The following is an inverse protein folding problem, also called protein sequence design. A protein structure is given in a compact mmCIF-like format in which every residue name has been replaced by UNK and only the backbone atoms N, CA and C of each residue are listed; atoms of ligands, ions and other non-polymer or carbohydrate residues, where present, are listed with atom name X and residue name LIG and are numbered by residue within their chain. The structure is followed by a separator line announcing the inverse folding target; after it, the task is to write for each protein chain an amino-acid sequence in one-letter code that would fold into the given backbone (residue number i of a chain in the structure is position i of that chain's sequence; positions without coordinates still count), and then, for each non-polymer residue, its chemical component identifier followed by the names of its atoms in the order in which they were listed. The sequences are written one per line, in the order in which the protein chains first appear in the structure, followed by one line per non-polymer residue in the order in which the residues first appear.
data_IF_921320992667
#
_entry.id   IF_921320992667
#
_cell.length_a   1.000
_cell.length_b   1.000
_cell.length_c   1.000
_cell.angle_alpha   90.00
_cell.angle_beta   90.00
_cell.angle_gamma   90.00
#
_symmetry.space_group_name_H-M   'P 1'
#
loop_
_entity.id
_entity.type
_entity.pdbx_description
1 polymer ?
#
# COMPACT_ATOMS: atom_id res chain seq x y z
N UNK A 1 -15.62 -25.26 22.17
CA UNK A 1 -14.15 -25.33 21.51
C UNK A 1 -14.61 -24.37 20.21
N UNK A 2 -13.29 -23.68 20.10
CA UNK A 2 -13.45 -22.20 19.59
C UNK A 2 -12.68 -23.30 17.68
N UNK A 3 -12.81 -22.62 17.03
CA UNK A 3 -12.19 -23.01 15.36
C UNK A 3 -11.33 -22.65 15.72
N UNK A 4 -10.33 -23.25 14.52
CA UNK A 4 -9.32 -22.70 14.24
C UNK A 4 -8.94 -21.43 13.75
N UNK A 5 -10.06 -20.82 13.41
CA UNK A 5 -10.28 -19.76 12.83
C UNK A 5 -10.20 -18.47 13.57
N UNK A 6 -10.86 -18.86 15.03
CA UNK A 6 -11.14 -17.86 16.25
C UNK A 6 -9.63 -18.00 16.56
N UNK A 7 -8.70 -18.93 16.58
CA UNK A 7 -7.57 -18.58 17.36
C UNK A 7 -6.51 -17.50 16.25
N UNK A 8 -6.63 -16.99 15.56
CA UNK A 8 -5.74 -16.87 14.95
C UNK A 8 -6.33 -14.68 14.76
N UNK A 9 -7.35 -14.18 15.65
CA UNK A 9 -6.94 -13.11 15.63
C UNK A 9 -5.91 -12.80 17.02
N UNK A 10 -4.76 -11.57 16.88
CA UNK A 10 -3.81 -11.33 17.31
C UNK A 10 -4.04 -10.65 18.70
N UNK A 11 -3.84 -10.39 19.73
CA UNK A 11 -4.22 -10.00 20.99
C UNK A 11 -3.78 -8.21 20.88
N UNK A 12 -3.98 -7.69 21.66
CA UNK A 12 -3.26 -6.27 21.89
C UNK A 12 -1.92 -6.10 20.56
N UNK A 13 -1.93 -5.00 20.30
CA UNK A 13 -0.54 -4.91 19.24
C UNK A 13 0.16 -4.17 20.22
N UNK A 14 1.52 -4.42 20.40
CA UNK A 14 2.68 -4.06 21.19
C UNK A 14 3.21 -2.74 20.38
N UNK A 15 3.30 -2.64 19.18
CA UNK A 15 3.88 -1.48 18.31
C UNK A 15 2.64 -0.13 18.68
N UNK A 16 1.81 -0.42 18.92
CA UNK A 16 0.32 0.04 19.41
C UNK A 16 0.34 0.33 20.67
N UNK A 17 1.55 -0.06 21.24
CA UNK A 17 1.15 0.52 22.79
C UNK A 17 0.15 -0.20 23.44
N UNK A 18 0.28 -1.43 23.31
CA UNK A 18 -0.82 -2.45 24.01
C UNK A 18 -2.44 -2.55 23.12
N UNK A 19 -2.76 -1.82 22.20
CA UNK A 19 -4.41 -1.37 21.56
C UNK A 19 -4.19 -2.33 20.75
N UNK A 20 -5.90 -2.35 21.07
CA UNK A 20 -6.49 -3.36 19.92
C UNK A 20 -6.57 -2.37 18.90
N UNK A 21 -6.71 -3.42 17.62
CA UNK A 21 -6.89 -3.08 15.87
C UNK A 21 -7.28 -4.27 14.97
N UNK A 22 -8.02 -3.81 14.78
CA UNK A 22 -9.07 -4.55 13.64
C UNK A 22 -9.15 -4.32 12.73
N UNK A 23 -9.14 -5.43 11.46
CA UNK A 23 -8.99 -5.10 10.00
C UNK A 23 -10.47 -5.03 9.56
N UNK A 24 -10.71 -3.58 9.18
CA UNK A 24 -12.12 -3.45 7.86
C UNK A 24 -11.68 -3.31 6.68
N UNK A 25 -12.30 -4.04 5.83
CA UNK A 25 -11.82 -4.23 4.32
C UNK A 25 -12.30 -2.94 3.61
N UNK A 26 -13.99 -2.58 4.14
CA UNK A 26 -14.58 -0.87 4.03
C UNK A 26 -14.15 -0.02 4.37
N UNK A 27 -13.67 -0.10 5.66
CA UNK A 27 -13.15 1.08 6.60
C UNK A 27 -11.67 1.73 5.42
N UNK A 28 -10.54 0.86 5.45
CA UNK A 28 -9.22 0.77 4.37
C UNK A 28 -9.61 1.51 2.57
N UNK A 29 -10.71 0.70 2.53
CA UNK A 29 -11.03 1.16 1.20
C UNK A 29 -11.85 2.59 0.74
N UNK A 30 -12.49 2.62 1.80
CA UNK A 30 -12.74 4.00 2.01
C UNK A 30 -11.82 4.89 2.54
N UNK A 31 -10.97 4.58 3.02
CA UNK A 31 -10.14 5.65 3.37
C UNK A 31 -8.81 6.07 2.69
N UNK A 32 -8.84 4.69 2.23
CA UNK A 32 -7.75 5.27 0.49
C UNK A 32 -8.10 6.09 -0.24
N UNK A 33 -9.64 5.55 -1.00
CA UNK A 33 -10.40 6.53 -1.84
C UNK A 33 -10.63 7.89 -1.23
N UNK A 34 -10.91 7.74 0.10
CA UNK A 34 -11.31 9.35 0.44
C UNK A 34 -9.51 10.35 0.14
N UNK A 35 -8.44 9.26 0.64
CA UNK A 35 -7.19 9.88 0.13
C UNK A 35 -6.69 10.31 -0.85
N UNK A 36 -7.17 9.46 -1.92
CA UNK A 36 -6.36 9.66 -2.76
C UNK A 36 -7.36 10.32 -4.43
N UNK A 37 -8.31 10.57 -3.98
CA UNK A 37 -9.66 11.57 -4.51
C UNK A 37 -9.17 13.24 -3.84
N UNK A 38 -8.42 13.26 -2.72
CA UNK A 38 -8.52 14.38 -1.93
C UNK A 38 -6.95 14.87 -2.57
N UNK A 39 -6.20 14.00 -3.12
CA UNK A 39 -4.49 14.63 -3.45
C UNK A 39 -4.55 15.73 -4.26
N UNK A 40 -4.03 16.81 -3.91
CA UNK A 40 -3.81 17.93 -4.54
C UNK A 40 -3.60 18.13 -6.51
N UNK A 41 -2.59 17.47 -6.18
CA UNK A 41 -1.96 17.12 -7.75
C UNK A 41 -2.49 16.01 -8.33
N UNK A 42 -3.66 15.16 -8.48
CA UNK A 42 -4.09 14.16 -9.20
C UNK A 42 -5.98 14.33 -9.00
N UNK A 43 -6.09 14.40 -10.05
CA UNK A 43 -7.28 14.76 -10.84
C UNK A 43 -8.47 13.77 -9.82
N UNK A 44 -9.45 13.52 -9.28
CA UNK A 44 -10.06 12.87 -8.76
C UNK A 44 -10.65 11.83 -9.50
N UNK A 45 -10.91 12.39 -11.10
CA UNK A 45 -11.91 11.31 -12.06
C UNK A 45 -10.93 10.58 -12.68
N UNK A 46 -9.39 10.48 -12.46
CA UNK A 46 -8.58 9.11 -12.35
C UNK A 46 -8.69 8.05 -11.47
N UNK A 47 -9.26 8.63 -10.25
CA UNK A 47 -9.42 7.68 -8.89
C UNK A 47 -10.78 6.71 -8.95
N UNK A 48 -10.07 5.89 -9.64
CA UNK A 48 -11.49 4.17 -10.21
C UNK A 48 -12.21 3.24 -8.52
N UNK A 49 -13.40 3.62 -8.48
CA UNK A 49 -13.51 2.32 -7.54
C UNK A 49 -13.68 1.33 -7.75
N UNK A 50 -13.92 0.62 -6.63
CA UNK A 50 -13.62 -0.83 -7.15
C UNK A 50 -15.31 -1.31 -7.89
N UNK A 51 -16.08 -2.38 -8.21
CA UNK A 51 -16.90 -2.60 -8.55
C UNK A 51 -17.65 -3.23 -7.19
N UNK A 52 -18.91 -3.46 -7.39
CA UNK A 52 -19.73 -3.99 -6.08
C UNK A 52 -18.96 -5.42 -5.45
N UNK A 53 -18.68 -6.27 -6.63
CA UNK A 53 -18.11 -7.14 -6.60
C UNK A 53 -16.63 -7.60 -6.81
N UNK A 54 -16.04 -6.39 -6.42
CA UNK A 54 -14.54 -6.41 -6.78
C UNK A 54 -13.97 -6.04 -8.18
N UNK A 55 -12.80 -6.19 -8.23
CA UNK A 55 -12.34 -6.24 -9.84
C UNK A 55 -12.25 -7.76 -10.54
N UNK A 56 -12.68 -7.59 -11.35
CA UNK A 56 -13.03 -9.14 -12.50
C UNK A 56 -11.72 -9.82 -12.24
N UNK A 57 -10.46 -8.97 -12.65
CA UNK A 57 -9.85 -9.73 -13.19
C UNK A 57 -8.23 -9.97 -12.06
N UNK A 58 -8.73 -9.89 -10.52
CA UNK A 58 -8.43 -10.13 -9.26
C UNK A 58 -8.63 -10.87 -8.79
N UNK A 59 -8.15 -12.34 -9.32
CA UNK A 59 -8.27 -13.64 -8.63
C UNK A 59 -7.22 -14.55 -8.06
N UNK A 60 -7.73 -15.68 -7.04
CA UNK A 60 -6.41 -16.27 -6.73
C UNK A 60 -5.72 -16.82 -7.74
N UNK A 61 -6.50 -17.32 -9.01
CA UNK A 61 -5.78 -17.94 -9.89
C UNK A 61 -5.03 -16.62 -10.72
N UNK A 62 -5.37 -16.09 -10.81
CA UNK A 62 -4.76 -14.78 -11.51
C UNK A 62 -3.20 -14.22 -11.21
N UNK A 63 -3.73 -14.05 -9.58
CA UNK A 63 -2.59 -13.71 -9.12
C UNK A 63 -1.34 -14.78 -8.57
N UNK A 64 -1.79 -16.37 -8.67
CA UNK A 64 -1.04 -17.47 -8.44
C UNK A 64 -0.24 -17.48 -9.91
N UNK A 65 -1.04 -16.47 -10.79
CA UNK A 65 0.28 -17.03 -12.13
C UNK A 65 1.01 -15.86 -12.29
N UNK A 66 1.12 -15.11 -11.88
CA UNK A 66 2.27 -14.42 -11.29
C UNK A 66 2.82 -14.56 -10.07
N UNK A 67 2.58 -15.68 -9.03
CA UNK A 67 3.74 -16.32 -8.09
C UNK A 67 3.21 -15.59 -6.77
N UNK A 68 2.08 -14.67 -6.79
CA UNK A 68 1.28 -14.06 -5.70
C UNK A 68 0.43 -15.28 -5.04
N UNK A 69 0.66 -15.75 -3.48
CA UNK A 69 -0.62 -16.31 -3.12
C UNK A 69 -1.27 -15.35 -1.91
N UNK A 70 -2.61 -15.37 -1.54
CA UNK A 70 -3.11 -14.54 -0.43
C UNK A 70 -3.86 -15.51 -0.05
N UNK A 71 -4.25 -15.21 1.51
CA UNK A 71 -5.84 -15.45 2.07
C UNK A 71 -6.85 -14.88 1.35
N UNK A 72 -8.15 -15.57 1.39
CA UNK A 72 -9.07 -14.95 1.14
C UNK A 72 -9.67 -13.94 1.35
N UNK A 73 -9.18 -13.01 2.77
CA UNK A 73 -9.12 -12.13 3.31
C UNK A 73 -8.18 -11.36 2.31
N UNK A 74 -7.05 -11.20 2.25
CA UNK A 74 -6.02 -10.41 1.81
C UNK A 74 -6.66 -10.76 0.21
N UNK A 75 -7.37 -11.64 -0.43
CA UNK A 75 -7.70 -11.32 -2.13
C UNK A 75 -8.78 -10.54 -2.26
N UNK A 76 -9.70 -10.85 -1.15
CA UNK A 76 -10.70 -9.51 -0.87
C UNK A 76 -10.90 -8.32 -0.64
N UNK A 77 -9.63 -7.95 -0.16
CA UNK A 77 -9.29 -6.94 0.34
C UNK A 77 -8.99 -6.17 -1.46
N UNK A 78 -7.98 -6.68 -2.06
CA UNK A 78 -6.87 -6.54 -2.93
C UNK A 78 -8.23 -6.01 -4.03
N UNK A 79 -8.98 -6.69 -4.13
CA UNK A 79 -10.20 -7.16 -5.27
C UNK A 79 -11.19 -5.76 -4.96
N UNK A 80 -10.86 -5.23 -3.59
CA UNK A 80 -11.57 -4.17 -3.39
C UNK A 80 -11.42 -2.55 -3.30
N UNK A 81 -9.37 -2.42 -3.71
CA UNK A 81 -8.91 -1.30 -3.88
C UNK A 81 -9.32 -0.60 -4.65
N UNK A 82 -9.24 0.81 -4.20
CA UNK A 82 -9.22 1.85 -5.48
C UNK A 82 -7.70 2.17 -5.85
N UNK A 83 -7.92 2.59 -7.11
CA UNK A 83 -6.47 2.79 -7.97
C UNK A 83 -6.35 4.18 -8.46
N UNK A 84 -5.27 4.53 -9.06
CA UNK A 84 -5.20 5.60 -9.62
C UNK A 84 -4.70 5.29 -10.65
N UNK A 85 -5.74 6.33 -11.91
CA UNK A 85 -4.80 5.81 -13.35
C UNK A 85 -3.85 7.05 -13.76
N UNK A 86 -2.70 6.36 -14.45
CA UNK A 86 -2.00 6.75 -15.01
C UNK A 86 -0.63 6.05 -14.94
N UNK A 87 0.77 6.86 -14.97
CA UNK A 87 2.15 6.50 -14.88
C UNK A 87 2.66 7.05 -13.54
N UNK A 88 2.23 5.83 -12.78
CA UNK A 88 3.63 6.26 -11.32
C UNK A 88 2.74 7.58 -10.60
N UNK A 89 1.41 7.39 -9.97
CA UNK A 89 0.56 8.45 -9.44
C UNK A 89 1.11 8.66 -8.22
N UNK A 90 2.13 9.48 -7.57
CA UNK A 90 2.46 9.49 -6.77
C UNK A 90 1.57 9.83 -5.20
N UNK A 91 1.66 9.52 -4.34
CA UNK A 91 0.71 10.15 -2.99
C UNK A 91 1.83 10.26 -1.80
N UNK A 92 2.87 10.32 -2.32
CA UNK A 92 3.83 11.14 -1.10
C UNK A 92 5.49 10.88 -1.91
N UNK A 93 6.49 11.97 -1.88
CA UNK A 93 7.31 11.70 -2.68
C UNK A 93 8.22 10.45 -2.64
N UNK A 94 8.25 10.10 -4.17
CA UNK A 94 8.68 9.27 -4.42
C UNK A 94 7.86 7.49 -4.62
N UNK A 95 6.82 7.61 -3.79
CA UNK A 95 6.19 6.74 -3.67
C UNK A 95 4.68 6.42 -4.26
N UNK A 96 4.49 5.05 -4.84
CA UNK A 96 3.39 5.10 -5.70
C UNK A 96 2.31 3.95 -4.98
N UNK A 97 0.53 4.36 -5.17
CA UNK A 97 -0.12 3.03 -5.02
C UNK A 97 0.29 1.91 -6.27
N UNK A 98 0.09 0.52 -5.44
CA UNK A 98 0.28 -0.27 -6.45
C UNK A 98 -1.11 -0.35 -7.06
N UNK A 99 -1.28 -1.14 -9.01
CA UNK A 99 -2.59 -1.30 -9.31
C UNK A 99 -2.24 -2.90 -9.64
N UNK A 100 -2.96 -3.54 -7.95
CA UNK A 100 -2.74 -5.24 -8.93
C UNK A 100 -3.53 -5.98 -10.08
N UNK A 101 -4.46 -5.10 -10.90
CA UNK A 101 -5.07 -5.30 -12.12
C UNK A 101 -4.04 -5.31 -13.24
N UNK A 102 -2.86 -4.28 -13.25
CA UNK A 102 -1.70 -3.97 -13.81
C UNK A 102 -0.57 -4.88 -13.95
N UNK A 103 -0.56 -5.76 -12.27
CA UNK A 103 0.42 -6.69 -11.92
C UNK A 103 -0.25 -8.14 -12.11
N UNK A 104 -1.37 -8.67 -11.74
CA UNK A 104 -1.87 -9.63 -13.20
C UNK A 104 -2.01 -9.63 -14.64
N UNK A 105 -2.04 -8.21 -15.16
CA UNK A 105 -2.14 -8.54 -16.21
C UNK A 105 -1.24 -8.77 -17.10
N UNK A 106 0.63 -8.39 -16.40
CA UNK A 106 1.20 -9.25 -16.96
C UNK A 106 1.65 -10.79 -16.76
N UNK A 107 0.42 -11.68 -16.28
CA UNK A 107 0.60 -12.69 -16.39
C UNK A 107 1.04 -13.24 -17.83
N UNK A 108 2.00 -13.48 -18.10
CA UNK A 108 3.02 -14.52 -19.21
C UNK A 108 3.87 -13.80 -19.68
N UNK A 109 3.86 -12.36 -19.11
CA UNK A 109 5.59 -12.18 -19.27
C UNK A 109 6.22 -13.11 -18.00
N UNK A 110 7.89 -12.93 -18.54
CA UNK A 110 8.31 -14.09 -17.60
C UNK A 110 8.91 -13.85 -16.54
N UNK A 111 7.92 -13.14 -15.69
CA UNK A 111 8.62 -12.75 -14.14
C UNK A 111 7.46 -11.19 -13.90
N UNK A 112 7.21 -11.61 -12.42
CA UNK A 112 7.10 -10.07 -12.03
C UNK A 112 7.22 -9.12 -12.45
N UNK A 113 6.81 -7.75 -12.18
CA UNK A 113 7.60 -6.82 -12.50
C UNK A 113 8.59 -6.90 -10.96
N UNK A 114 10.26 -6.12 -11.50
CA UNK A 114 11.01 -5.72 -10.70
C UNK A 114 10.96 -5.04 -9.71
N UNK A 115 9.98 -4.13 -9.69
CA UNK A 115 9.17 -3.05 -8.68
C UNK A 115 8.69 -3.52 -7.33
N UNK A 116 7.85 -4.83 -8.23
CA UNK A 116 6.64 -5.17 -7.16
C UNK A 116 7.43 -6.09 -6.26
N UNK A 117 8.82 -6.80 -7.09
CA UNK A 117 9.72 -7.40 -5.72
C UNK A 117 11.00 -6.80 -5.48
N UNK A 118 10.87 -6.39 -4.48
CA UNK A 118 11.87 -5.44 -3.76
C UNK A 118 12.77 -6.39 -2.66
N UNK A 119 13.92 -6.92 -3.60
CA UNK A 119 15.05 -7.24 -3.07
C UNK A 119 16.21 -7.31 -4.13
N UNK A 120 17.32 -6.68 -3.75
CA UNK A 120 18.46 -6.37 -4.97
C UNK A 120 19.32 -7.44 -5.19
N UNK A 121 19.10 -8.66 -4.76
CA UNK A 121 19.78 -9.73 -4.72
C UNK A 121 18.97 -11.53 -5.75
N UNK A 122 17.77 -10.59 -6.05
CA UNK A 122 17.30 -12.00 -6.83
C UNK A 122 16.72 -13.13 -5.69
N UNK A 123 16.53 -12.76 -4.73
CA UNK A 123 15.98 -13.21 -3.56
C UNK A 123 14.77 -13.06 -3.00
N UNK A 124 13.46 -13.95 -2.99
CA UNK A 124 12.31 -13.56 -2.73
C UNK A 124 12.34 -13.75 -1.70
N UNK A 125 11.52 -12.48 -0.62
CA UNK A 125 10.88 -12.66 0.54
C UNK A 125 9.51 -12.71 0.30
N UNK A 126 8.73 -13.97 0.86
CA UNK A 126 7.57 -14.17 0.79
C UNK A 126 6.66 -13.97 2.03
N UNK A 127 6.23 -12.69 1.84
CA UNK A 127 5.79 -12.31 3.30
C UNK A 127 4.46 -12.69 3.09
N UNK A 128 4.02 -13.21 4.60
CA UNK A 128 2.90 -13.84 4.63
C UNK A 128 1.80 -13.90 3.69
N UNK A 129 0.83 -14.69 3.08
CA UNK A 129 -0.27 -14.70 2.98
C UNK A 129 -1.69 -13.74 2.86
N UNK A 130 -1.20 -13.11 4.09
CA UNK A 130 -2.27 -12.06 4.67
C UNK A 130 -1.91 -10.74 4.38
N UNK A 131 -0.63 -10.32 4.01
CA UNK A 131 0.33 -9.20 4.18
C UNK A 131 0.22 -9.10 2.37
N UNK A 132 -0.77 -7.65 2.32
CA UNK A 132 -0.36 -6.63 0.96
C UNK A 132 -0.04 -5.75 1.40
N UNK A 133 0.95 -5.38 0.29
CA UNK A 133 1.58 -4.13 0.14
C UNK A 133 0.78 -3.57 -1.19
N UNK A 134 0.20 -2.08 -0.10
CA UNK A 134 -0.12 -1.12 -0.92
C UNK A 134 0.53 -0.08 -2.01
N UNK A 135 1.82 0.03 -1.38
CA UNK A 135 2.41 1.14 -2.21
C UNK A 135 4.21 0.72 -2.86
N UNK A 136 4.64 0.62 -3.49
CA UNK A 136 5.85 0.89 -4.02
C UNK A 136 6.89 2.21 -4.13
N UNK A 137 7.87 1.79 -4.66
CA UNK A 137 8.75 3.06 -4.68
C UNK A 137 9.28 2.85 -6.24
N UNK A 138 10.17 4.06 -6.66
CA UNK A 138 11.34 3.81 -7.79
C UNK A 138 12.41 3.89 -7.76
N UNK A 139 12.59 4.49 -6.26
CA UNK A 139 13.94 4.53 -5.90
C UNK A 139 14.34 3.91 -4.46
N UNK A 140 15.15 4.55 -2.87
CA UNK A 140 15.57 4.03 -1.87
C UNK A 140 14.63 5.35 -1.01
N UNK A 141 14.10 6.08 -1.86
CA UNK A 141 13.79 7.24 -0.69
C UNK A 141 12.52 7.10 -0.67
N UNK A 142 11.47 6.49 -1.47
CA UNK A 142 10.04 5.81 -1.08
C UNK A 142 10.30 5.10 -0.12
N UNK A 143 8.45 5.31 0.21
CA UNK A 143 8.20 4.15 1.02
C UNK A 143 6.94 2.99 0.91
N UNK A 144 7.88 1.59 1.31
CA UNK A 144 6.98 0.28 0.86
C UNK A 144 5.98 0.12 2.05
N UNK A 145 4.97 0.47 1.90
CA UNK A 145 3.92 0.12 3.01
C UNK A 145 3.21 -1.57 2.96
N UNK A 146 3.59 -2.38 3.83
CA UNK A 146 3.29 -3.40 4.30
C UNK A 146 1.91 -3.62 5.14
N UNK A 147 0.27 -3.55 4.41
CA UNK A 147 -0.64 -3.92 5.05
C UNK A 147 -1.24 -5.71 5.84
N UNK A 148 -0.70 -5.27 7.41
CA UNK A 148 -1.90 -6.60 7.39
C UNK A 148 -2.98 -6.93 7.69
N UNK A 149 -3.63 -8.10 6.56
CA UNK A 149 -5.21 -8.03 6.89
C UNK A 149 -5.23 -8.59 8.42
N UNK A 150 -4.21 -9.09 9.64
CA UNK A 150 -4.97 -10.06 10.63
C UNK A 150 -5.65 -8.62 11.39
N UNK A 151 -4.96 -7.51 11.27
CA UNK A 151 -5.26 -6.45 12.35
C UNK A 151 -5.61 -4.80 11.69
N UNK A 152 -5.19 -4.83 10.58
CA UNK A 152 -5.18 -3.59 9.80
C UNK A 152 -5.07 -2.54 9.52
N UNK A 153 -3.42 -2.94 10.13
CA UNK A 153 -2.39 -2.00 10.01
C UNK A 153 -1.43 -2.18 9.23
N UNK A 154 -0.65 -0.96 8.86
CA UNK A 154 0.42 -0.69 8.33
C UNK A 154 2.30 -0.75 8.47
N UNK A 155 2.89 -1.35 8.02
CA UNK A 155 4.08 -1.01 8.46
C UNK A 155 4.96 -0.67 7.47
N UNK A 156 5.83 0.42 7.45
CA UNK A 156 7.02 0.24 5.98
C UNK A 156 8.16 -0.45 6.39
N UNK A 157 8.25 -1.09 5.10
CA UNK A 157 9.07 -2.42 4.74
C UNK A 157 10.20 -1.97 4.16
N UNK A 158 11.65 -2.31 5.02
CA UNK A 158 12.76 -1.75 5.37
C UNK A 158 13.70 -2.81 4.03
N UNK A 159 14.08 -2.26 3.35
CA UNK A 159 15.22 -3.11 2.64
C UNK A 159 16.56 -3.87 2.78
N UNK A 160 16.69 -2.85 3.72
CA UNK A 160 18.49 -3.08 4.02
C UNK A 160 17.94 -3.56 5.84
N UNK A 161 17.54 -4.25 5.81
CA UNK A 161 16.92 -4.72 7.03
C UNK A 161 16.42 -3.72 8.23
N UNK A 162 15.95 -4.29 9.57
CA UNK A 162 15.28 -2.82 10.76
C UNK A 162 16.51 -2.07 10.87
N UNK A 163 16.75 -1.10 10.50
CA UNK A 163 17.48 -0.26 11.33
C UNK A 163 18.09 0.62 12.47
N UNK A 164 17.01 0.13 13.32
CA UNK A 164 16.33 0.23 14.68
C UNK A 164 17.41 -0.58 15.32
N UNK A 165 18.50 0.17 16.17
CA UNK A 165 19.03 -0.54 17.35
C UNK A 165 18.19 -1.26 18.64
N UNK A 166 17.33 -0.19 18.82
CA UNK A 166 16.36 -0.52 20.08
C UNK A 166 14.97 -0.60 19.10
N UNK A 167 13.86 -1.49 19.22
CA UNK A 167 12.88 -1.30 18.87
C UNK A 167 12.04 -1.06 19.90
N UNK A 168 10.86 -0.36 19.43
CA UNK A 168 9.74 -0.03 20.52
C UNK A 168 9.28 -0.91 20.96
N UNK A 169 8.81 -2.23 19.83
CA UNK A 169 8.32 -3.54 20.66
C UNK A 169 8.59 -4.50 19.77
N UNK A 170 8.86 -5.71 20.17
CA UNK A 170 9.21 -6.47 19.13
C UNK A 170 7.63 -7.74 19.61
N UNK A 171 7.38 -8.83 18.74
CA UNK A 171 6.33 -9.67 18.63
C UNK A 171 7.34 -11.46 19.52
N UNK A 172 5.88 -12.16 20.02
CA UNK A 172 5.83 -13.61 20.39
C UNK A 172 6.52 -13.82 19.26
N UNK A 173 7.03 -15.05 19.42
CA UNK A 173 7.43 -15.91 18.66
C UNK A 173 6.39 -16.71 17.55
N UNK A 174 5.30 -16.53 18.47
CA UNK A 174 3.92 -17.29 17.81
C UNK A 174 3.25 -16.22 17.34
N UNK A 175 3.01 -14.77 17.49
CA UNK A 175 2.52 -14.11 16.86
C UNK A 175 2.50 -13.61 15.65
N UNK A 176 1.26 -13.77 14.53
CA UNK A 176 1.02 -13.93 13.32
C UNK A 176 1.73 -12.48 12.71
N UNK A 177 2.45 -11.50 13.78
CA UNK A 177 2.79 -10.09 13.30
C UNK A 177 4.03 -9.97 13.24
N UNK A 178 4.66 -11.25 14.07
CA UNK A 178 6.10 -11.23 13.85
C UNK A 178 7.35 -10.73 12.73
N UNK A 179 6.50 -10.77 11.53
CA UNK A 179 7.36 -10.79 10.40
C UNK A 179 8.25 -9.38 10.10
N UNK A 180 7.07 -8.57 10.89
CA UNK A 180 7.64 -6.78 11.00
C UNK A 180 8.66 -6.62 11.70
N UNK A 181 9.46 -7.82 12.75
CA UNK A 181 10.76 -7.91 13.19
C UNK A 181 11.69 -7.80 12.84
N UNK A 182 11.34 -8.62 11.50
CA UNK A 182 12.93 -8.62 10.74
C UNK A 182 13.17 -8.00 9.55
N UNK A 183 12.44 -6.85 8.92
CA UNK A 183 11.64 -6.51 7.78
C UNK A 183 11.24 -5.26 7.50
N UNK A 184 10.68 -4.80 8.33
CA UNK A 184 10.16 -3.40 8.86
C UNK A 184 10.30 -2.41 9.78
N UNK A 185 10.36 -1.21 9.62
CA UNK A 185 10.54 0.29 10.49
C UNK A 185 9.38 -0.46 11.50
N UNK A 186 9.94 -0.08 12.69
CA UNK A 186 9.04 -0.48 14.48
C UNK A 186 7.85 0.27 14.46
N UNK A 187 8.05 0.93 13.16
CA UNK A 187 6.55 2.18 13.43
C UNK A 187 5.26 2.04 12.50
N UNK A 188 4.46 1.15 13.47
CA UNK A 188 3.52 0.29 12.52
C UNK A 188 1.91 1.80 13.13
N UNK A 189 0.96 1.41 11.90
CA UNK A 189 0.06 2.52 12.10
C UNK A 189 -1.22 2.23 11.49
N UNK A 190 -2.08 2.77 12.19
CA UNK A 190 -3.95 2.50 11.57
C UNK A 190 -3.84 2.91 10.26
N UNK A 191 -4.72 2.70 9.24
CA UNK A 191 -4.56 3.00 7.90
C UNK A 191 -4.94 4.71 7.95
N UNK A 192 -6.13 5.00 8.64
CA UNK A 192 -6.05 6.36 9.13
C UNK A 192 -5.38 7.59 9.64
N UNK A 193 -5.15 6.99 10.25
CA UNK A 193 -3.56 8.12 11.34
C UNK A 193 -2.32 7.87 10.19
N UNK A 194 -2.11 6.85 9.35
CA UNK A 194 -1.05 7.09 8.22
C UNK A 194 -1.52 8.06 7.29
N UNK A 195 -2.73 8.17 6.94
CA UNK A 195 -3.22 8.47 6.06
C UNK A 195 -3.34 10.20 6.11
N UNK A 196 -3.66 10.14 7.55
CA UNK A 196 -3.94 12.01 7.63
C UNK A 196 -2.62 12.68 7.80
N UNK A 197 -1.36 11.76 8.61
CA UNK A 197 0.52 12.06 8.56
C UNK A 197 0.70 12.63 7.36
N UNK A 198 0.11 11.73 5.70
CA UNK A 198 0.48 12.36 4.91
C UNK A 198 -0.56 13.51 4.70
N UNK A 199 -1.65 13.85 4.94
CA UNK A 199 -2.62 14.60 4.21
C UNK A 199 -1.81 15.69 4.93
N UNK A 200 -1.70 16.08 6.31
CA UNK A 200 -0.70 16.97 6.74
C UNK A 200 0.07 17.17 6.57
N UNK A 201 1.21 16.16 6.12
CA UNK A 201 2.42 16.80 4.91
C UNK A 201 2.33 17.62 3.82
N UNK A 202 1.21 17.41 2.60
CA UNK A 202 0.88 18.22 2.25
C UNK A 202 0.44 19.47 2.60
N UNK A 203 -0.22 19.61 3.38
CA UNK A 203 -0.58 21.28 3.90
C UNK A 203 0.64 21.63 4.31
N UNK A 204 1.71 20.95 5.03
CA UNK A 204 2.45 21.82 6.06
C UNK A 204 3.28 22.39 5.01
N UNK A 205 3.91 21.60 4.02
CA UNK A 205 5.11 21.73 2.93
C UNK A 205 4.53 22.69 2.00
N UNK A 206 3.48 23.39 1.46
CA UNK A 206 3.02 23.55 0.16
C UNK A 206 2.88 23.17 -1.54
N UNK A 207 3.27 22.07 -1.22
CA UNK A 207 3.06 20.68 -2.41
C UNK A 207 1.61 21.42 -2.74
N UNK A 208 0.89 21.83 -2.06
CA UNK A 208 -0.22 22.08 -2.79
C UNK A 208 -0.29 23.30 -3.72
N UNK A 209 0.73 24.01 -3.23
CA UNK A 209 0.89 25.79 -4.09
C UNK A 209 1.32 25.04 -5.21
N UNK A 210 2.66 24.43 -4.88
CA UNK A 210 3.55 23.95 -6.00
C UNK A 210 3.22 23.14 -7.03
N UNK A 211 1.95 22.29 -7.22
CA UNK A 211 1.15 21.64 -7.85
C UNK A 211 0.43 22.42 -8.48
N UNK A 212 -0.45 23.62 -8.01
CA UNK A 212 -1.02 24.66 -8.52
C UNK A 212 0.24 25.33 -9.75
N UNK A 213 0.92 25.95 -9.28
CA UNK A 213 2.52 26.72 -10.20
C UNK A 213 2.37 25.67 -11.39
N UNK A 214 2.57 24.61 -11.09
CA UNK A 214 3.22 23.28 -12.50
C UNK A 214 2.06 23.45 -13.52
N UNK A 215 0.49 23.76 -13.00
CA UNK A 215 -1.14 23.47 -13.75
C UNK A 215 -0.82 24.15 -14.79
N UNK A 216 -0.58 25.48 -14.21
CA UNK A 216 -0.62 26.93 -14.69
C UNK A 216 0.59 26.50 -15.94
N UNK A 217 1.64 26.72 -15.60
CA UNK A 217 2.88 26.82 -16.72
C UNK A 217 2.65 25.28 -17.86
N UNK A 218 2.21 24.22 -17.88
CA UNK A 218 1.83 23.61 -18.55
C UNK A 218 0.15 23.85 -19.35
N UNK A 219 -0.80 24.41 -18.95
CA UNK A 219 -1.64 24.68 -19.80
C UNK A 219 -1.27 26.23 -20.25
N UNK A 220 -0.25 27.16 -20.11
CA UNK A 220 0.58 27.83 -20.64
C UNK A 220 1.16 27.32 -21.77
N UNK A 221 1.93 26.33 -21.57
CA UNK A 221 2.83 25.73 -23.35
C UNK A 221 1.94 24.90 -23.66
N UNK A 222 0.85 24.34 -23.48
CA UNK A 222 -0.54 23.47 -24.12
C UNK A 222 -1.00 25.04 -25.38
N UNK A 223 -1.63 26.02 -24.78
CA UNK A 223 -2.20 26.87 -24.99
C UNK A 223 -1.04 27.67 -26.29
N UNK A 224 0.44 27.67 -26.26
CA UNK A 224 1.08 28.78 -26.88
C UNK A 224 1.57 27.22 -28.01
N UNK A 225 1.01 26.37 -28.06
CA UNK A 225 1.71 24.85 -29.35
C UNK A 225 -0.07 24.48 -30.08
N UNK A 226 -0.86 25.49 -29.58
CA UNK A 226 -2.26 25.36 -30.66
C UNK A 226 -2.50 26.51 -31.30
N UNK A 227 -1.69 27.29 -31.87
CA UNK A 227 -1.04 28.45 -32.34
C UNK A 227 -0.20 28.65 -33.54
N UNK A 228 0.40 27.48 -33.89
CA UNK A 228 1.49 27.34 -34.87
C UNK A 228 0.84 26.38 -36.12
#
# INVERSE_FOLDING_TARGET
MATPEELRKPGPDPRLFYQWATCSRENIVTALTAFYKNLPHIDALLVHDAPPDGWPDITADSLARVGIYKTEEALELLRHLPYIEGSHPWITPETFPIDYRAVVATAGAARIPAWFQTLKDGTFHDFPPWVVQLTTSSDRDGDNYMLDTTDGTLTKFIITGTVCFEPIAEYADEDPRKWRDLWCDDRTYRVEKLLEKWKEKYQKSGLADVSQGRKETEAIRKTEFDFC
#
